data_IF_066378889905
#
_entry.id   IF_066378889905
#
_cell.length_a   1.000
_cell.length_b   1.000
_cell.length_c   1.000
_cell.angle_alpha   90.00
_cell.angle_beta   90.00
_cell.angle_gamma   90.00
#
_symmetry.space_group_name_H-M   'P 1'
#
loop_
_entity.id
_entity.type
_entity.pdbx_description
1 polymer ?
#
# COMPACT_ATOMS: atom_id res chain seq x y z
N UNK A 1 -0.98 -0.16 18.49
CA UNK A 1 -0.93 0.17 17.10
C UNK A 1 -1.45 -0.67 15.88
N UNK A 2 -1.79 -2.20 15.81
CA UNK A 2 -1.75 -2.85 14.81
C UNK A 2 -3.57 -2.89 14.26
N UNK A 3 -4.16 -3.04 15.86
CA UNK A 3 -5.55 -2.56 15.28
C UNK A 3 -6.25 -1.05 15.24
N UNK A 4 -5.49 -0.13 15.06
CA UNK A 4 -5.89 0.98 14.87
C UNK A 4 -5.44 1.44 13.50
N UNK A 5 -4.14 0.63 12.97
CA UNK A 5 -3.75 0.72 11.76
C UNK A 5 -4.63 0.20 10.95
N UNK A 6 -5.28 -1.11 11.29
CA UNK A 6 -6.37 -2.15 10.66
C UNK A 6 -7.69 -1.23 10.28
N UNK A 7 -8.29 -0.92 11.55
CA UNK A 7 -8.99 0.31 11.53
C UNK A 7 -9.03 1.49 10.37
N UNK A 8 -7.95 2.29 10.22
CA UNK A 8 -7.99 3.02 9.81
C UNK A 8 -7.81 2.83 7.80
N UNK A 9 -7.16 1.73 8.29
CA UNK A 9 -7.17 0.83 6.61
C UNK A 9 -8.71 0.62 5.77
N UNK A 10 -9.49 -0.14 6.63
CA UNK A 10 -11.06 -0.47 6.32
C UNK A 10 -11.58 0.66 6.22
N UNK A 11 -11.16 1.95 7.21
CA UNK A 11 -12.56 3.20 6.79
C UNK A 11 -11.25 3.59 5.81
N UNK A 12 -10.68 3.94 5.29
CA UNK A 12 -9.79 4.22 4.03
C UNK A 12 -10.48 3.71 2.71
N UNK A 13 -10.43 2.73 2.67
CA UNK A 13 -10.84 1.36 1.50
C UNK A 13 -12.33 1.65 1.55
N UNK A 14 -13.03 1.26 2.57
CA UNK A 14 -14.41 1.66 2.09
C UNK A 14 -15.17 3.06 1.67
N UNK A 15 -14.14 3.90 2.54
CA UNK A 15 -14.57 5.37 1.85
C UNK A 15 -14.45 6.14 0.69
N UNK A 16 -12.90 5.52 0.79
CA UNK A 16 -12.25 5.63 -0.83
C UNK A 16 -13.26 5.28 -2.01
N UNK A 17 -13.88 3.72 -1.56
CA UNK A 17 -14.61 2.98 -3.15
C UNK A 17 -16.46 3.76 -3.02
N UNK A 18 -16.42 4.29 -1.64
CA UNK A 18 -18.30 5.75 -1.44
C UNK A 18 -17.70 6.58 -2.18
N UNK A 19 -16.94 7.52 -2.61
CA UNK A 19 -16.25 8.59 -3.21
C UNK A 19 -16.08 8.30 -4.74
N UNK A 20 -15.81 7.23 -4.67
CA UNK A 20 -15.64 7.02 -6.15
C UNK A 20 -17.09 6.42 -6.91
N UNK A 21 -17.37 5.82 -6.23
CA UNK A 21 -19.38 5.48 -6.60
C UNK A 21 -20.34 6.31 -6.38
N UNK A 22 -20.38 7.17 -5.58
CA UNK A 22 -21.27 7.71 -5.02
C UNK A 22 -21.17 9.19 -6.05
N UNK A 23 -19.77 9.60 -5.66
CA UNK A 23 -19.55 11.36 -5.62
C UNK A 23 -18.98 11.08 -7.34
N UNK A 24 -18.74 10.27 -7.91
CA UNK A 24 -18.13 9.83 -9.54
C UNK A 24 -16.95 10.93 -9.59
N UNK A 25 -16.02 10.53 -8.20
CA UNK A 25 -14.84 11.30 -8.66
C UNK A 25 -14.13 10.55 -9.29
N UNK A 26 -12.81 11.01 -10.13
CA UNK A 26 -12.01 10.52 -11.34
C UNK A 26 -11.31 9.91 -10.25
N UNK A 27 -10.25 8.67 -10.48
CA UNK A 27 -8.87 8.66 -10.06
C UNK A 27 -8.12 8.96 -9.68
N UNK A 28 -7.64 10.10 -10.86
CA UNK A 28 -6.47 10.96 -10.75
C UNK A 28 -7.08 11.89 -9.44
N UNK A 29 -8.12 12.08 -9.53
CA UNK A 29 -8.23 13.53 -8.07
C UNK A 29 -8.39 12.77 -7.00
N UNK A 30 -8.64 11.69 -6.56
CA UNK A 30 -8.85 11.09 -5.27
C UNK A 30 -7.65 11.21 -4.83
N UNK A 31 -6.56 10.40 -6.27
CA UNK A 31 -5.05 9.74 -6.31
C UNK A 31 -4.15 10.99 -5.42
N UNK A 32 -4.61 12.79 -6.49
CA UNK A 32 -3.58 13.66 -6.26
C UNK A 32 -4.36 14.31 -4.94
N UNK A 33 -5.86 14.67 -4.15
CA UNK A 33 -5.91 14.95 -2.81
C UNK A 33 -5.03 14.09 -1.74
N UNK A 34 -5.10 12.55 -2.04
CA UNK A 34 -4.52 11.87 -1.12
C UNK A 34 -2.99 12.19 -0.74
N UNK A 35 -2.12 12.40 -1.99
CA UNK A 35 -0.62 12.40 -2.43
C UNK A 35 -0.55 14.20 -1.62
N UNK A 36 -1.29 14.74 -1.82
CA UNK A 36 -1.05 16.04 -1.00
C UNK A 36 -1.20 16.37 -0.07
N UNK A 37 -2.79 15.38 0.90
CA UNK A 37 -2.35 15.50 2.14
C UNK A 37 -1.55 14.71 2.84
N UNK A 38 -1.16 13.27 2.38
CA UNK A 38 0.06 13.08 2.78
C UNK A 38 1.64 13.52 3.08
N UNK A 39 1.71 14.41 1.58
CA UNK A 39 2.69 15.35 1.73
C UNK A 39 2.79 16.86 2.64
N UNK A 40 1.56 16.86 2.97
CA UNK A 40 1.64 18.30 3.73
C UNK A 40 1.72 17.21 5.13
N UNK A 41 1.05 16.80 5.46
CA UNK A 41 0.94 15.96 6.86
C UNK A 41 2.19 15.51 7.43
N UNK A 42 2.90 14.50 6.45
CA UNK A 42 4.09 14.18 7.27
C UNK A 42 5.20 14.84 8.05
N UNK A 43 5.60 16.36 6.88
CA UNK A 43 6.34 16.63 7.71
C UNK A 43 5.75 17.78 8.80
N UNK A 44 4.35 17.56 9.16
CA UNK A 44 4.29 18.21 9.71
C UNK A 44 4.13 17.45 11.20
N UNK A 45 3.62 16.38 10.81
CA UNK A 45 4.54 15.56 12.08
C UNK A 45 5.36 15.15 12.44
N UNK A 46 6.06 15.17 11.83
CA UNK A 46 8.06 15.22 11.87
C UNK A 46 8.45 16.35 12.41
N UNK A 47 7.99 17.82 12.72
CA UNK A 47 8.01 18.65 13.22
C UNK A 47 8.03 18.65 14.67
N UNK A 48 6.52 18.50 14.58
CA UNK A 48 6.02 18.11 15.65
C UNK A 48 6.38 17.00 16.93
N UNK A 49 7.00 16.09 16.17
CA UNK A 49 7.55 15.35 17.30
C UNK A 49 9.25 15.60 17.31
N UNK A 50 9.58 16.82 16.85
CA UNK A 50 11.35 17.32 16.82
C UNK A 50 12.11 16.02 16.26
N UNK A 51 11.07 15.36 14.96
CA UNK A 51 12.56 14.08 14.45
C UNK A 51 12.51 14.50 13.00
N UNK A 52 12.91 15.49 12.72
CA UNK A 52 13.50 15.89 11.42
C UNK A 52 14.77 15.61 11.53
N UNK A 53 15.14 14.90 10.56
CA UNK A 53 16.39 14.01 10.23
C UNK A 53 16.86 14.79 8.76
N UNK A 54 18.06 15.43 8.26
CA UNK A 54 18.17 15.86 7.20
C UNK A 54 19.24 14.97 6.25
N UNK A 55 18.40 14.34 5.34
CA UNK A 55 18.85 13.46 3.92
C UNK A 55 20.62 14.30 3.51
N UNK A 56 21.60 13.02 4.24
CA UNK A 56 22.74 13.46 3.74
C UNK A 56 23.37 12.66 2.54
N UNK A 57 22.61 11.96 2.21
CA UNK A 57 23.63 10.74 1.03
C UNK A 57 23.01 10.96 0.17
N UNK A 58 23.55 11.13 -1.08
CA UNK A 58 23.10 10.82 -2.38
C UNK A 58 22.21 9.39 -2.87
N UNK A 59 22.40 8.50 -2.30
CA UNK A 59 22.03 6.96 -1.92
C UNK A 59 20.89 7.57 -1.37
N UNK A 60 20.65 7.83 -0.44
CA UNK A 60 19.24 8.03 0.70
C UNK A 60 18.19 8.98 0.04
N UNK A 61 18.64 9.69 -1.46
CA UNK A 61 18.09 10.37 -2.26
C UNK A 61 17.34 9.63 -3.22
N UNK A 62 18.31 9.29 -3.67
CA UNK A 62 17.70 7.72 -4.50
C UNK A 62 17.21 6.81 -4.11
N UNK A 63 17.04 6.46 -3.20
CA UNK A 63 15.98 5.54 -2.24
C UNK A 63 14.63 6.16 -2.04
N UNK A 64 14.80 7.61 -1.11
CA UNK A 64 13.58 8.14 -1.12
C UNK A 64 12.93 8.46 -2.28
N UNK A 65 13.26 9.08 -3.91
CA UNK A 65 13.09 9.29 -4.46
C UNK A 65 12.14 8.34 -5.51
N UNK A 66 12.60 6.82 -5.60
CA UNK A 66 12.55 5.39 -5.68
C UNK A 66 11.20 5.35 -5.02
N UNK A 67 11.06 5.26 -3.52
CA UNK A 67 9.46 4.91 -2.49
C UNK A 67 8.93 5.97 -2.78
N UNK A 68 9.02 7.41 -3.15
CA UNK A 68 8.07 8.25 -3.83
C UNK A 68 7.27 8.01 -5.05
N UNK A 69 8.29 7.53 -5.82
CA UNK A 69 7.25 7.75 -7.58
C UNK A 69 7.20 5.81 -7.46
N UNK A 70 7.89 4.82 -6.83
CA UNK A 70 7.67 3.45 -7.31
C UNK A 70 5.78 3.31 -6.61
N UNK A 71 6.30 3.08 -4.83
CA UNK A 71 4.95 2.39 -4.11
C UNK A 71 4.22 3.33 -3.83
N UNK A 72 4.87 5.02 -3.71
CA UNK A 72 3.61 5.93 -2.94
C UNK A 72 2.78 6.37 -4.42
N UNK A 73 3.24 7.03 -5.74
CA UNK A 73 2.93 7.51 -6.70
C UNK A 73 2.36 6.43 -6.97
N UNK A 74 2.80 5.48 -7.88
CA UNK A 74 2.19 4.30 -8.86
C UNK A 74 1.84 3.11 -8.03
N UNK A 75 1.94 2.96 -7.18
CA UNK A 75 1.23 1.90 -6.37
C UNK A 75 0.13 2.35 -5.98
N UNK A 76 -0.33 3.46 -5.70
CA UNK A 76 -1.61 3.98 -4.88
C UNK A 76 -2.09 4.41 -6.15
N UNK A 77 -1.80 5.09 -6.96
CA UNK A 77 -2.96 4.86 -7.95
C UNK A 77 -3.08 3.68 -8.74
N UNK A 78 -2.46 2.87 -9.16
CA UNK A 78 -2.82 1.70 -9.74
C UNK A 78 -3.70 0.91 -7.96
N UNK A 79 -3.53 1.02 -7.15
CA UNK A 79 -4.37 0.74 -5.81
C UNK A 79 -5.74 1.55 -5.84
N UNK A 80 -6.38 2.73 -6.28
CA UNK A 80 -7.32 3.43 -6.37
C UNK A 80 -8.32 3.21 -7.89
N UNK A 81 -7.46 2.65 -8.31
CA UNK A 81 -7.71 2.42 -9.42
C UNK A 81 -8.52 0.54 -10.18
N UNK A 82 -7.48 -0.42 -9.11
CA UNK A 82 -7.80 -1.57 -8.81
C UNK A 82 -9.11 -1.44 -7.70
N UNK A 83 -9.50 -0.51 -7.25
CA UNK A 83 -10.62 -0.65 -6.12
C UNK A 83 -11.81 -0.13 -6.84
N UNK A 84 -11.78 0.60 -7.52
CA UNK A 84 -12.96 0.55 -8.94
C UNK A 84 -13.36 -0.64 -9.63
N UNK A 85 -12.91 -1.94 -9.63
CA UNK A 85 -13.21 -2.68 -10.30
C UNK A 85 -13.04 -3.95 -9.30
N UNK A 86 -13.37 -3.83 -8.22
CA UNK A 86 -13.21 -4.43 -6.98
C UNK A 86 -14.31 -4.29 -5.75
N UNK A 87 -14.85 -5.08 -5.27
CA UNK A 87 -15.90 -5.07 -4.41
C UNK A 87 -14.20 -4.77 -2.73
N UNK A 88 -15.30 -3.35 -2.16
CA UNK A 88 -14.22 -3.28 -0.99
C UNK A 88 -13.56 -4.23 -0.20
N UNK A 89 -14.77 -5.36 0.59
CA UNK A 89 -14.47 -6.64 1.13
C UNK A 89 -13.47 -7.67 0.56
N UNK A 90 -13.23 -7.79 -1.18
CA UNK A 90 -12.24 -8.64 -2.00
C UNK A 90 -11.19 -7.99 -2.01
N UNK A 91 -11.00 -6.53 -2.17
CA UNK A 91 -9.56 -5.47 -1.99
C UNK A 91 -9.13 -5.65 -0.65
N UNK A 92 -9.14 -6.01 0.31
CA UNK A 92 -8.80 -6.58 1.51
C UNK A 92 -7.97 -8.18 1.18
N UNK A 93 -8.43 -9.13 0.71
CA UNK A 93 -7.81 -9.85 0.90
C UNK A 93 -7.18 -9.81 -0.40
N UNK A 94 -7.10 -9.47 -1.78
CA UNK A 94 -6.16 -9.25 -2.65
C UNK A 94 -5.15 -8.28 -2.15
N UNK A 95 -5.22 -7.74 -1.19
CA UNK A 95 -4.11 -7.06 -0.57
C UNK A 95 -3.12 -8.03 0.13
N UNK A 96 -3.65 -9.22 0.31
CA UNK A 96 -2.53 -10.35 1.15
C UNK A 96 -1.74 -10.25 0.12
N UNK A 97 -1.72 -10.60 -0.86
CA UNK A 97 -0.74 -10.69 -1.71
C UNK A 97 0.49 -10.42 -2.14
N UNK A 98 0.20 -8.97 -1.42
CA UNK A 98 1.85 -7.73 -1.18
C UNK A 98 2.47 -8.66 -0.29
N UNK A 99 2.04 -9.34 0.73
CA UNK A 99 2.98 -9.86 1.54
C UNK A 99 3.52 -11.30 1.14
N UNK A 100 2.55 -11.86 0.12
CA UNK A 100 3.63 -13.20 -0.77
C UNK A 100 4.35 -12.60 -1.85
N UNK A 101 4.15 -11.26 -2.05
CA UNK A 101 4.82 -10.65 -3.33
C UNK A 101 6.17 -9.74 -2.79
N UNK A 102 6.00 -9.98 -1.52
CA UNK A 102 7.17 -8.98 -1.04
C UNK A 102 8.28 -9.93 0.06
N UNK A 103 7.24 -11.21 -0.10
CA UNK A 103 8.49 -12.46 0.34
C UNK A 103 9.54 -12.96 -0.45
N UNK A 104 8.88 -13.31 -1.95
CA UNK A 104 9.23 -13.09 -3.24
C UNK A 104 10.11 -12.68 -3.37
N UNK A 105 9.86 -11.30 -3.61
CA UNK A 105 11.07 -9.56 -4.01
C UNK A 105 12.27 -9.78 -2.70
N UNK A 106 11.81 -10.24 -1.32
CA UNK A 106 12.74 -10.30 -0.50
C UNK A 106 13.71 -11.33 -0.40
N UNK A 107 13.79 -12.52 -1.08
CA UNK A 107 13.96 -13.77 -1.30
C UNK A 107 14.77 -13.33 -2.84
N UNK A 108 14.44 -13.07 -3.80
CA UNK A 108 15.42 -12.46 -5.27
C UNK A 108 16.29 -11.62 -5.28
N UNK A 109 15.84 -9.86 -4.59
CA UNK A 109 16.37 -9.24 -4.36
C UNK A 109 17.58 -8.77 -3.16
N UNK A 110 17.07 -9.18 -1.84
CA UNK A 110 17.62 -8.82 -1.15
C UNK A 110 18.63 -10.34 -0.51
N UNK A 111 18.72 -11.25 -1.44
CA UNK A 111 18.75 -12.83 -1.39
C UNK A 111 18.86 -13.46 0.19
N UNK A 112 17.75 -13.20 0.79
CA UNK A 112 16.85 -13.23 1.88
C UNK A 112 16.90 -15.34 1.76
N UNK A 113 16.94 -16.19 2.64
CA UNK A 113 16.67 -17.45 3.04
C UNK A 113 15.64 -17.06 3.31
N UNK A 114 14.36 -17.91 2.98
CA UNK A 114 13.00 -18.18 3.23
C UNK A 114 13.26 -19.28 3.76
N UNK A 115 12.18 -19.45 5.02
CA UNK A 115 12.23 -20.87 5.59
C UNK A 115 10.83 -21.59 4.64
N UNK A 116 10.90 -23.13 4.90
CA UNK A 116 9.95 -23.66 4.73
C UNK A 116 8.64 -23.10 4.70
N UNK A 117 8.48 -22.92 6.36
CA UNK A 117 7.22 -22.47 6.75
C UNK A 117 6.48 -20.55 5.99
N UNK A 118 7.89 -20.21 5.29
CA UNK A 118 7.32 -18.95 4.70
C UNK A 118 7.12 -19.23 3.92
N UNK A 119 7.25 -20.25 2.89
CA UNK A 119 6.80 -20.55 1.69
C UNK A 119 5.04 -21.14 1.67
N UNK A 120 5.59 -22.06 3.05
CA UNK A 120 4.12 -22.28 2.80
C UNK A 120 2.77 -21.15 3.01
N UNK A 121 3.00 -20.14 3.71
CA UNK A 121 2.58 -18.86 4.27
C UNK A 121 2.45 -18.19 3.23
N UNK A 122 3.07 -18.13 2.04
CA UNK A 122 3.13 -17.47 0.56
C UNK A 122 2.08 -17.99 0.30
N UNK A 123 2.89 -19.25 -0.03
CA UNK A 123 1.02 -20.24 -0.74
C UNK A 123 -0.13 -20.20 -0.73
N UNK A 124 -0.20 -20.59 0.77
CA UNK A 124 -1.97 -20.23 1.57
C UNK A 124 -2.43 -19.41 1.02
N UNK A 125 -1.51 -17.76 0.89
CA UNK A 125 -1.91 -16.86 0.73
C UNK A 125 -2.85 -16.44 -0.76
N UNK A 126 -1.63 -16.92 -1.58
CA UNK A 126 -2.05 -17.08 -3.03
C UNK A 126 -3.20 -18.04 -3.39
N UNK A 127 -3.30 -19.17 -3.20
CA UNK A 127 -4.58 -20.26 -2.58
C UNK A 127 -5.94 -19.02 -2.33
N UNK A 128 -5.56 -18.65 -1.17
CA UNK A 128 -7.29 -17.72 -0.41
C UNK A 128 -7.99 -17.14 -1.36
N UNK A 129 -6.30 -16.17 -2.28
CA UNK A 129 -6.82 -15.18 -2.72
C UNK A 129 -7.23 -15.76 -4.24
N UNK A 130 -7.17 -16.61 -4.95
CA UNK A 130 -7.52 -17.37 -6.21
C UNK A 130 -9.18 -17.68 -5.69
N UNK A 131 -9.05 -18.92 -4.74
CA UNK A 131 -10.91 -18.73 -4.24
C UNK A 131 -11.42 -17.44 -4.17
N UNK A 132 -10.98 -16.84 -3.40
CA UNK A 132 -11.96 -15.47 -3.67
C UNK A 132 -12.18 -14.84 -4.31
N UNK A 133 -11.53 -14.80 -5.65
CA UNK A 133 -11.86 -14.40 -6.88
C UNK A 133 -12.15 -15.42 -7.80
N UNK A 134 -12.74 -16.05 -7.45
CA UNK A 134 -14.37 -16.92 -8.07
C UNK A 134 -15.25 -16.20 -7.84
N UNK A 135 -16.09 -16.66 -9.42
CA UNK A 135 -17.31 -16.14 -9.25
C UNK A 135 -18.34 -16.76 -8.51
#
# INVERSE_FOLDING_TARGET
>A
LGLTAALAYAFYTVFGKFLLEKRRLNVESLTLYSIVYAGLSLPLIQILLASLQPVKDMEAWLALTGLALVPTLLGFALYISGLKRIEAGRAGIVGAIEIASALILAFIILGERLDPVQWLGALMVLCGVTIVQKP
#
